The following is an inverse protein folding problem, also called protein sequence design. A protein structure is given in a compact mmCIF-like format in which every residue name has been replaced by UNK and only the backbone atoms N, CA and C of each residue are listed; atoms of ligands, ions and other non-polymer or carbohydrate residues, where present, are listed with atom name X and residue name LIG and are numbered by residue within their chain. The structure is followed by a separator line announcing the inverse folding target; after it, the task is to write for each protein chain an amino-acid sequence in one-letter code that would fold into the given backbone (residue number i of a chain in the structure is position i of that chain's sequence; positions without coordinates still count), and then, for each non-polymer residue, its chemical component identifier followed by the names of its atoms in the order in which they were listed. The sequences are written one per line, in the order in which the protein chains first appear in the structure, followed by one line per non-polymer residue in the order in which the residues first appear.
data_IF_820541055620
#
_entry.id   IF_820541055620
#
_cell.length_a   1.000
_cell.length_b   1.000
_cell.length_c   1.000
_cell.angle_alpha   90.00
_cell.angle_beta   90.00
_cell.angle_gamma   90.00
#
_symmetry.space_group_name_H-M   'P 1'
#
loop_
_entity.id
_entity.type
_entity.pdbx_description
1 polymer ?
#
# COMPACT_ATOMS: atom_id res chain seq x y z
N UNK A 1 15.61 4.44 -14.74
CA UNK A 1 16.72 5.10 -13.49
C UNK A 1 15.85 6.50 -12.83
N UNK A 2 15.52 6.95 -13.74
CA UNK A 2 15.16 8.46 -12.89
C UNK A 2 14.11 8.51 -12.06
N UNK A 3 13.51 7.54 -11.85
CA UNK A 3 12.24 7.46 -11.28
C UNK A 3 12.76 7.11 -9.75
N UNK A 4 13.23 5.61 -9.58
CA UNK A 4 14.10 5.18 -8.66
C UNK A 4 14.84 6.51 -7.78
N UNK A 5 15.54 6.93 -8.51
CA UNK A 5 16.64 8.03 -7.86
C UNK A 5 15.31 9.10 -6.99
N UNK A 6 14.93 9.09 -7.65
CA UNK A 6 13.58 10.59 -7.42
C UNK A 6 13.12 10.17 -6.16
N UNK A 7 12.88 9.00 -5.88
CA UNK A 7 11.78 7.87 -4.60
C UNK A 7 12.61 8.08 -4.09
N UNK A 8 13.91 7.52 -3.87
CA UNK A 8 15.22 7.23 -3.15
C UNK A 8 15.55 8.47 -2.31
N UNK A 9 15.48 9.54 -3.28
CA UNK A 9 16.07 10.97 -2.75
C UNK A 9 14.62 11.66 -1.81
N UNK A 10 13.34 11.30 -2.62
CA UNK A 10 12.36 11.70 -1.28
C UNK A 10 12.23 11.04 -0.30
N UNK A 11 12.53 9.45 0.28
CA UNK A 11 13.23 8.70 1.30
C UNK A 11 14.13 9.60 2.57
N UNK A 12 14.86 10.39 1.50
CA UNK A 12 16.31 10.41 2.58
C UNK A 12 16.04 12.10 2.58
N UNK A 13 15.40 12.83 1.65
CA UNK A 13 14.80 14.18 2.16
C UNK A 13 13.70 14.24 3.23
N UNK A 14 13.12 13.44 3.37
CA UNK A 14 11.18 13.67 4.34
C UNK A 14 11.77 11.82 5.02
N UNK A 15 12.02 11.99 5.75
CA UNK A 15 12.37 10.65 6.86
C UNK A 15 10.35 10.08 6.93
N UNK A 16 10.09 8.80 7.20
CA UNK A 16 8.66 8.51 7.05
C UNK A 16 7.79 8.72 6.00
N UNK A 17 8.64 9.87 4.83
CA UNK A 17 7.65 9.65 3.93
C UNK A 17 6.79 8.15 3.56
N UNK A 18 5.66 8.22 3.21
CA UNK A 18 4.83 7.23 2.42
C UNK A 18 4.71 7.20 0.91
N UNK A 19 5.78 6.15 0.71
CA UNK A 19 5.35 6.43 -0.77
C UNK A 19 4.08 5.51 -1.72
N UNK A 20 2.94 6.10 -2.12
CA UNK A 20 1.79 5.73 -3.25
C UNK A 20 2.32 5.84 -4.56
N UNK A 21 1.65 4.23 -5.14
CA UNK A 21 1.62 4.26 -6.72
C UNK A 21 0.84 3.59 -7.49
N UNK A 22 0.31 3.80 -8.56
CA UNK A 22 -0.44 2.68 -9.47
C UNK A 22 -0.09 2.09 -10.07
N UNK A 23 0.10 1.12 -10.73
CA UNK A 23 0.57 0.56 -12.04
C UNK A 23 0.10 -0.16 -13.01
N UNK A 24 0.06 -0.24 -13.89
CA UNK A 24 -0.47 -1.03 -15.00
C UNK A 24 0.31 -1.96 -15.76
N UNK A 25 -0.29 -3.26 -15.41
CA UNK A 25 0.47 -4.08 -16.01
C UNK A 25 -0.10 -5.13 -17.54
N UNK A 26 0.48 -5.11 -18.59
CA UNK A 26 0.43 -5.60 -19.91
C UNK A 26 -0.19 -4.62 -20.99
N UNK A 27 0.14 -3.34 -20.56
CA UNK A 27 0.08 -2.15 -21.98
C UNK A 27 0.62 -2.62 -23.10
N UNK A 28 -0.09 -2.57 -24.08
CA UNK A 28 0.29 -2.69 -25.78
C UNK A 28 2.01 -2.62 -26.17
N UNK A 29 2.25 -4.18 -25.82
CA UNK A 29 3.77 -4.28 -26.56
C UNK A 29 5.18 -4.13 -25.23
N UNK A 30 3.77 -4.41 -24.41
CA UNK A 30 4.92 -4.54 -22.88
C UNK A 30 5.44 -6.23 -23.31
N UNK A 31 6.69 -6.07 -23.22
CA UNK A 31 7.72 -7.28 -23.35
C UNK A 31 8.10 -8.12 -22.16
N UNK A 32 8.16 -9.40 -22.02
CA UNK A 32 8.78 -10.53 -20.61
C UNK A 32 9.89 -9.35 -20.25
N UNK A 33 11.14 -8.95 -20.59
CA UNK A 33 11.68 -8.39 -20.11
C UNK A 33 10.97 -7.34 -19.61
N UNK A 34 10.63 -6.41 -20.14
CA UNK A 34 9.93 -5.17 -19.43
C UNK A 34 9.34 -5.70 -18.46
N UNK A 35 8.26 -6.07 -18.14
CA UNK A 35 7.47 -6.85 -17.24
C UNK A 35 8.53 -7.22 -16.19
N UNK A 36 9.79 -7.97 -16.11
CA UNK A 36 10.48 -8.27 -15.05
C UNK A 36 11.27 -6.99 -14.79
N UNK A 37 11.30 -5.87 -15.37
CA UNK A 37 11.89 -4.67 -14.92
C UNK A 37 11.63 -3.96 -13.91
N UNK A 38 10.13 -4.24 -14.55
CA UNK A 38 8.82 -3.75 -13.48
C UNK A 38 8.86 -4.37 -12.29
N UNK A 39 8.90 -5.99 -12.16
CA UNK A 39 8.71 -6.62 -10.99
C UNK A 39 9.99 -6.26 -9.69
N UNK A 40 10.98 -6.11 -10.82
CA UNK A 40 12.28 -5.67 -10.15
C UNK A 40 11.97 -4.48 -9.30
N UNK A 41 11.64 -3.48 -10.73
CA UNK A 41 11.76 -2.08 -9.81
C UNK A 41 10.49 -2.02 -8.65
N UNK A 42 9.61 -2.49 -8.26
CA UNK A 42 8.77 -2.99 -7.33
C UNK A 42 9.42 -3.42 -6.10
N UNK A 43 10.53 -4.34 -6.30
CA UNK A 43 10.86 -5.10 -5.31
C UNK A 43 12.14 -4.04 -4.56
N UNK A 44 12.89 -3.52 -5.35
CA UNK A 44 13.62 -1.73 -5.21
C UNK A 44 13.21 -1.01 -4.35
N UNK A 45 12.12 -0.69 -5.16
CA UNK A 45 11.43 0.59 -4.87
C UNK A 45 10.77 0.43 -3.04
N UNK A 46 10.53 -0.37 -3.27
CA UNK A 46 9.38 -1.20 -1.75
C UNK A 46 8.39 -0.05 -1.79
N UNK A 47 7.40 0.12 -2.33
CA UNK A 47 6.17 0.72 -1.96
C UNK A 47 5.61 0.86 -0.45
N UNK A 48 5.32 1.62 0.12
CA UNK A 48 4.54 1.61 1.04
C UNK A 48 2.89 1.57 0.75
N UNK A 49 2.14 1.96 -0.15
CA UNK A 49 1.06 1.03 -0.90
C UNK A 49 1.11 1.30 -2.34
N UNK A 50 0.82 0.59 -2.64
CA UNK A 50 0.84 -0.15 -4.41
C UNK A 50 -0.43 -0.80 -5.03
N UNK A 51 -1.16 -0.47 -6.16
CA UNK A 51 -2.26 -1.14 -6.77
C UNK A 51 -1.41 -1.48 -7.88
N UNK A 52 -2.18 -2.31 -8.56
CA UNK A 52 -1.73 -2.75 -10.02
C UNK A 52 -2.44 -3.30 -10.59
N UNK A 53 -3.18 -2.86 -12.35
CA UNK A 53 -4.72 -3.54 -12.71
C UNK A 53 -3.44 -3.59 -13.47
N UNK A 54 -4.55 -4.93 -14.56
CA UNK A 54 -4.25 -5.67 -15.94
C UNK A 54 -4.72 -4.06 -17.00
N UNK A 55 -3.92 -4.00 -18.00
CA UNK A 55 -4.50 -3.35 -18.72
C UNK A 55 -5.78 -3.13 -19.78
N UNK A 56 -6.78 -2.17 -19.57
CA UNK A 56 -7.91 -2.11 -20.25
C UNK A 56 -7.92 -1.28 -21.49
N UNK A 57 -8.14 -1.40 -22.36
CA UNK A 57 -8.98 -1.05 -23.72
C UNK A 57 -9.63 -0.07 -23.64
N UNK A 58 -9.76 1.14 -23.30
CA UNK A 58 -10.77 2.06 -23.38
C UNK A 58 -10.82 2.90 -24.72
N UNK A 59 -12.40 3.21 -25.03
CA UNK A 59 -12.65 3.49 -26.55
C UNK A 59 -11.67 4.61 -26.64
N UNK A 60 -11.71 5.02 -27.93
CA UNK A 60 -11.41 6.53 -28.37
C UNK A 60 -9.71 6.40 -27.82
N UNK A 61 -8.91 5.90 -26.89
CA UNK A 61 -7.58 5.89 -26.71
C UNK A 61 -6.59 5.63 -27.77
N UNK A 62 -5.53 6.15 -27.67
CA UNK A 62 -4.39 5.81 -28.51
C UNK A 62 -4.01 4.22 -28.41
N UNK A 63 -3.75 3.93 -27.21
CA UNK A 63 -3.53 2.59 -26.48
C UNK A 63 -4.46 1.77 -26.89
N UNK A 64 -5.85 1.90 -27.24
CA UNK A 64 -7.16 0.98 -27.96
C UNK A 64 -6.86 0.20 -29.24
N UNK A 65 -5.60 1.38 -29.83
CA UNK A 65 -5.77 1.33 -31.04
C UNK A 65 -4.07 0.89 -31.33
N UNK A 66 -2.98 0.74 -30.55
CA UNK A 66 -1.87 -0.04 -30.75
C UNK A 66 -1.72 -1.52 -31.46
N UNK A 67 -0.94 -1.58 -32.16
CA UNK A 67 -0.14 -3.22 -32.39
C UNK A 67 -0.08 -3.81 -30.76
N UNK A 68 0.30 -5.13 -31.25
CA UNK A 68 0.69 -5.78 -29.97
C UNK A 68 -0.03 -5.64 -28.22
N UNK A 69 -1.44 -5.49 -28.98
CA UNK A 69 -2.42 -6.08 -27.76
C UNK A 69 -1.69 -7.46 -26.83
N UNK A 70 -2.16 -7.43 -25.96
CA UNK A 70 -1.80 -9.11 -25.29
C UNK A 70 -3.46 -9.06 -24.73
N UNK A 71 -2.83 -10.71 -24.86
CA UNK A 71 -3.97 -11.26 -24.69
C UNK A 71 -4.76 -11.32 -22.47
N UNK A 72 -5.79 -11.01 -22.65
CA UNK A 72 -6.37 -11.17 -20.83
C UNK A 72 -6.20 -11.40 -19.77
N UNK A 73 -5.52 -13.11 -20.32
CA UNK A 73 -5.29 -13.93 -19.17
C UNK A 73 -3.65 -13.48 -19.01
N UNK A 74 -2.45 -13.28 -20.04
CA UNK A 74 -1.63 -12.59 -19.33
C UNK A 74 -1.31 -11.27 -18.95
N UNK A 75 -2.30 -10.85 -19.38
CA UNK A 75 -2.29 -8.85 -18.30
C UNK A 75 -2.99 -9.40 -17.20
N UNK A 76 -3.99 -10.02 -16.28
CA UNK A 76 -4.60 -10.49 -15.91
C UNK A 76 -3.05 -11.28 -14.64
N UNK A 77 -2.61 -12.63 -15.09
CA UNK A 77 -1.59 -12.67 -14.67
C UNK A 77 -0.52 -12.01 -13.81
N UNK A 78 -0.02 -10.87 -15.03
CA UNK A 78 1.24 -10.11 -14.56
C UNK A 78 0.55 -8.97 -13.42
N UNK A 79 -0.75 -8.87 -13.73
CA UNK A 79 -1.11 -7.93 -12.43
C UNK A 79 -1.02 -8.21 -11.08
N UNK A 80 -1.80 -10.03 -11.16
CA UNK A 80 -1.32 -10.76 -9.59
C UNK A 80 -0.53 -11.07 -9.41
N UNK A 81 0.61 -11.08 -10.51
CA UNK A 81 2.14 -11.21 -9.50
C UNK A 81 2.57 -9.74 -8.99
N UNK A 82 2.60 -8.89 -9.66
CA UNK A 82 3.07 -7.60 -9.01
C UNK A 82 2.33 -7.06 -7.76
N UNK A 83 0.94 -7.69 -7.49
CA UNK A 83 0.21 -7.25 -6.69
C UNK A 83 0.78 -8.92 -4.97
N UNK A 84 1.09 -10.06 -5.31
CA UNK A 84 1.73 -10.83 -4.84
C UNK A 84 3.19 -10.30 -4.26
N UNK A 85 4.37 -9.43 -5.20
CA UNK A 85 5.26 -9.16 -4.86
C UNK A 85 4.72 -8.00 -3.76
N UNK A 86 4.21 -6.87 -4.33
CA UNK A 86 3.74 -6.06 -3.30
C UNK A 86 3.23 -6.71 -1.99
N UNK A 87 2.41 -7.57 -1.76
CA UNK A 87 1.57 -8.13 -0.71
C UNK A 87 3.28 -8.45 0.70
N UNK A 88 4.24 -9.17 -0.04
CA UNK A 88 5.35 -9.38 0.68
C UNK A 88 6.02 -8.60 1.87
N UNK A 89 5.67 -7.40 0.64
CA UNK A 89 6.84 -6.20 0.93
C UNK A 89 5.81 -5.52 1.90
N UNK A 90 4.33 -5.19 1.64
CA UNK A 90 3.22 -5.07 2.99
C UNK A 90 3.59 -5.56 4.20
N UNK A 91 3.40 -6.92 4.48
CA UNK A 91 3.83 -7.83 5.36
C UNK A 91 4.93 -7.40 6.02
N UNK A 92 6.33 -7.51 5.27
CA UNK A 92 7.42 -7.10 6.32
C UNK A 92 7.11 -6.01 6.75
N UNK A 93 6.97 -4.73 6.09
CA UNK A 93 6.40 -3.70 6.45
C UNK A 93 6.01 -3.30 7.99
N UNK A 94 4.69 -4.00 7.80
CA UNK A 94 4.08 -3.94 9.09
C UNK A 94 4.56 -4.30 10.05
N UNK A 95 5.06 -5.66 10.09
CA UNK A 95 5.82 -6.68 10.81
C UNK A 95 7.10 -5.52 11.84
N UNK A 96 7.73 -4.69 10.86
CA UNK A 96 8.92 -3.76 11.64
C UNK A 96 8.41 -2.54 12.27
N UNK A 97 6.80 -2.42 12.30
CA UNK A 97 5.68 -1.24 13.02
C UNK A 97 5.87 -2.00 14.47
N UNK A 98 5.79 -3.10 14.88
CA UNK A 98 5.53 -3.85 15.71
C UNK A 98 6.80 -3.42 16.99
N UNK A 99 5.71 -3.20 18.11
CA UNK A 99 7.14 -3.09 19.03
C UNK A 99 7.41 -1.00 19.07
N UNK A 100 6.81 -0.35 17.87
CA UNK A 100 6.92 1.28 17.93
C UNK A 100 5.68 1.68 18.27
N UNK A 101 5.76 3.15 18.66
CA UNK A 101 4.40 3.77 19.13
C UNK A 101 4.32 4.57 17.45
N UNK A 102 3.37 4.88 16.89
CA UNK A 102 2.62 5.04 15.64
C UNK A 102 1.25 6.39 16.32
N UNK A 103 1.64 7.65 15.97
CA UNK A 103 0.46 8.77 16.11
C UNK A 103 -0.70 8.47 15.01
N UNK A 104 -1.92 8.63 15.69
CA UNK A 104 -3.42 7.51 14.60
C UNK A 104 -3.94 8.60 15.23
N UNK A 105 -5.02 9.03 14.47
CA UNK A 105 -6.69 9.61 14.57
C UNK A 105 -7.69 8.50 14.61
N UNK A 106 -8.11 8.96 15.62
CA UNK A 106 -9.03 8.06 15.85
C UNK A 106 -10.23 8.15 14.66
N UNK A 107 -11.13 7.68 14.12
CA UNK A 107 -12.49 7.79 13.06
C UNK A 107 -13.65 6.87 13.55
N UNK A 108 -13.50 6.08 14.25
CA UNK A 108 -14.39 5.57 14.87
C UNK A 108 -14.44 4.37 16.26
N UNK A 109 -15.49 3.44 16.50
CA UNK A 109 -15.31 2.45 16.90
C UNK A 109 -15.98 0.96 16.09
N UNK A 110 -15.52 -0.02 16.08
CA UNK A 110 -15.88 -1.41 15.75
C UNK A 110 -16.68 -1.71 16.85
N UNK A 111 -18.16 -1.47 16.72
CA UNK A 111 -18.78 -2.46 17.93
C UNK A 111 -19.27 -3.40 18.07
N UNK A 112 -18.82 -4.31 16.82
CA UNK A 112 -18.58 -5.82 16.97
C UNK A 112 -17.56 -6.44 17.68
N UNK A 113 -16.43 -5.35 17.54
CA UNK A 113 -15.27 -6.33 18.11
C UNK A 113 -14.78 -5.41 19.31
N UNK A 114 -15.50 -4.42 19.44
CA UNK A 114 -14.54 -3.52 20.49
C UNK A 114 -13.16 -3.05 20.20
N UNK A 115 -12.83 -2.69 19.12
CA UNK A 115 -11.91 -1.71 18.95
C UNK A 115 -12.35 -0.32 18.42
N UNK A 116 -11.25 0.28 18.72
CA UNK A 116 -11.36 1.66 18.43
C UNK A 116 -10.56 2.04 16.65
N UNK A 117 -11.23 2.15 15.55
CA UNK A 117 -10.25 2.00 14.13
C UNK A 117 -10.02 3.49 13.85
N UNK A 118 -8.36 3.52 13.68
CA UNK A 118 -7.83 4.56 13.79
C UNK A 118 -6.96 4.55 12.59
N UNK A 119 -6.08 5.47 12.37
CA UNK A 119 -5.50 5.76 11.24
C UNK A 119 -4.20 6.25 11.47
N UNK A 120 -3.19 6.32 10.42
CA UNK A 120 -1.88 6.82 10.42
C UNK A 120 -2.10 8.14 9.29
N UNK A 121 -0.76 8.92 9.56
CA UNK A 121 -0.86 10.11 8.63
C UNK A 121 -0.38 9.19 6.89
N UNK A 122 -0.16 8.06 7.27
CA UNK A 122 0.19 7.25 5.46
C UNK A 122 -1.02 6.39 5.30
N UNK A 123 -1.77 6.62 5.81
CA UNK A 123 -2.91 5.78 5.50
C UNK A 123 -4.30 6.34 4.64
N UNK A 124 -4.85 6.20 3.67
CA UNK A 124 -6.31 6.78 3.32
C UNK A 124 -7.22 5.87 3.77
N UNK A 125 -8.28 7.25 4.21
CA UNK A 125 -9.54 6.53 4.85
C UNK A 125 -10.62 5.68 3.94
N UNK A 126 -11.14 4.37 4.42
CA UNK A 126 -11.71 3.22 3.03
C UNK A 126 -11.39 2.73 2.35
N UNK A 127 -9.63 3.18 2.77
CA UNK A 127 -8.93 2.67 1.28
C UNK A 127 -8.04 1.47 1.60
N UNK A 128 -6.66 1.93 2.82
CA UNK A 128 -6.09 0.93 3.38
C UNK A 128 -6.47 0.38 4.41
N UNK A 129 -5.14 -0.25 4.96
CA UNK A 129 -6.21 -1.24 6.32
C UNK A 129 -6.20 0.17 7.59
N UNK A 130 -6.51 -0.10 8.74
CA UNK A 130 -6.62 0.40 10.37
C UNK A 130 -5.18 0.06 10.96
N UNK A 131 -5.43 0.80 12.51
CA UNK A 131 -4.86 0.54 13.55
C UNK A 131 -5.93 0.76 14.20
N UNK A 132 -6.18 -0.71 14.97
CA UNK A 132 -7.10 -1.58 15.33
C UNK A 132 -6.23 -1.22 16.83
N UNK A 133 -7.54 -0.13 17.73
CA UNK A 133 -7.06 -0.06 19.08
C UNK A 133 -7.70 -0.56 19.86
N UNK A 134 -6.79 -0.94 21.03
CA UNK A 134 -7.59 -1.06 22.26
C UNK A 134 -7.06 0.06 23.74
N UNK A 135 -8.66 -0.43 24.15
CA UNK A 135 -8.71 0.89 25.24
C UNK A 135 -9.24 0.69 26.44
N UNK A 136 -9.13 0.77 27.66
CA UNK A 136 -10.07 1.00 28.68
C UNK A 136 -10.51 2.43 29.18
N UNK A 137 -10.32 3.13 28.82
CA UNK A 137 -10.55 4.55 28.07
C UNK A 137 -11.37 4.84 26.82
N UNK A 138 -12.57 5.59 26.65
CA UNK A 138 -13.61 5.62 25.95
C UNK A 138 -12.26 6.76 24.78
N UNK A 139 -11.68 6.26 23.12
CA UNK A 139 -11.08 7.22 22.69
C UNK A 139 -12.73 7.74 21.31
N UNK A 140 -12.07 9.06 21.21
CA UNK A 140 -13.23 9.75 20.60
C UNK A 140 -13.04 9.83 19.17
N UNK A 141 -13.65 10.06 18.10
CA UNK A 141 -13.16 10.29 16.72
C UNK A 141 -13.12 11.90 16.53
N UNK A 142 -12.03 12.18 15.63
CA UNK A 142 -11.39 13.08 15.26
C UNK A 142 -10.38 13.92 16.59
N UNK A 143 -10.26 12.65 17.35
CA UNK A 143 -8.64 13.06 18.51
C UNK A 143 -7.70 12.51 17.80
N UNK A 144 -6.62 12.81 18.31
CA UNK A 144 -5.49 11.96 17.97
C UNK A 144 -4.79 11.14 19.65
N UNK A 145 -4.10 9.84 18.99
CA UNK A 145 -3.65 9.11 20.24
C UNK A 145 -1.95 8.74 19.30
N UNK A 146 -1.57 8.41 20.68
CA UNK A 146 -0.21 7.79 20.45
C UNK A 146 -0.23 6.22 20.73
N UNK A 147 -0.34 5.39 20.00
CA UNK A 147 -0.33 3.92 20.19
C UNK A 147 0.82 2.67 20.02
N UNK A 148 1.10 2.24 21.41
CA UNK A 148 1.76 0.87 20.82
C UNK A 148 1.39 -0.15 20.12
N UNK A 149 1.82 -0.12 19.20
CA UNK A 149 1.98 -1.07 17.89
C UNK A 149 2.32 -2.51 18.48
N UNK A 150 1.32 -3.58 18.87
CA UNK A 150 1.88 -4.76 19.65
C UNK A 150 1.62 -6.15 19.29
N UNK A 151 1.03 -6.19 17.53
CA UNK A 151 0.87 -6.99 16.32
C UNK A 151 0.79 -6.48 15.59
N UNK A 152 0.71 -6.97 14.09
CA UNK A 152 0.29 -6.86 13.32
C UNK A 152 -0.48 -8.06 11.78
N UNK A 153 -1.24 -7.78 10.99
CA UNK A 153 -1.61 -8.49 10.35
C UNK A 153 -0.99 -8.45 8.94
N UNK A 154 -1.46 -8.68 7.47
CA UNK A 154 -1.40 -8.22 6.15
C UNK A 154 -1.60 -6.48 5.75
N UNK A 155 -2.71 -6.09 6.50
CA UNK A 155 -3.08 -4.47 6.61
C UNK A 155 -3.16 -3.74 7.71
N UNK A 156 -4.10 -5.18 8.71
CA UNK A 156 -3.75 -3.77 9.70
C UNK A 156 -2.90 -3.74 11.24
N UNK A 157 -2.79 -2.95 12.04
CA UNK A 157 -2.00 -2.99 12.81
C UNK A 157 -2.78 -2.95 14.38
N UNK A 158 -2.12 -3.77 15.08
CA UNK A 158 -3.19 -4.05 16.64
C UNK A 158 -2.15 -3.37 17.82
N UNK A 159 -2.63 -2.59 18.77
CA UNK A 159 -2.01 -2.16 19.96
C UNK A 159 -3.03 -1.43 20.60
N UNK A 160 -2.12 -0.54 21.64
CA UNK A 160 -2.99 0.07 22.89
C UNK A 160 -2.08 1.73 22.98
N UNK A 161 -3.19 2.16 23.67
CA UNK A 161 -2.94 3.80 23.83
C UNK A 161 -2.08 3.71 24.63
N UNK A 162 -0.75 4.70 24.50
CA UNK A 162 0.68 4.93 25.40
C UNK A 162 -0.01 6.12 26.56
N UNK A 163 -0.08 5.54 27.80
CA UNK A 163 -0.17 6.66 29.01
C UNK A 163 0.66 7.55 29.04
#
# INVERSE_FOLDING_TARGET
LGDVYKRQKLRREIPGITLRTTLIAGFPGETEEQFEDLCNFVKEVQFDRLGCFAYSAEENTVAARMDGQIEQEVKDKRAELVMQIQTGIMAQKQAEKVGQTVHVLCDGIDEENGLYLCRTTGDAPEVDGCVCVSSEEPLYPGQFYDVLVEDSDLYDLYGTVVK
#
